data_IF_018994817764
#
_entry.id   IF_018994817764
#
_cell.length_a   1.000
_cell.length_b   1.000
_cell.length_c   1.000
_cell.angle_alpha   90.00
_cell.angle_beta   90.00
_cell.angle_gamma   90.00
#
_symmetry.space_group_name_H-M   'P 1'
#
loop_
_entity.id
_entity.type
_entity.pdbx_description
1 polymer ?
#
# COMPACT_ATOMS: atom_id res chain seq x y z
N UNK A 1 24.37 -52.28 4.93
CA UNK A 1 24.91 -51.43 4.56
C UNK A 1 24.24 -50.00 4.32
N UNK A 2 22.99 -50.03 5.08
CA UNK A 2 21.52 -49.33 4.84
C UNK A 2 21.32 -48.15 5.60
N UNK A 3 22.29 -47.39 6.55
CA UNK A 3 22.11 -46.19 7.23
C UNK A 3 23.29 -45.02 7.48
N UNK A 4 22.72 -44.41 6.37
CA UNK A 4 23.95 -43.22 6.50
C UNK A 4 23.15 -42.29 5.57
N UNK A 5 22.39 -42.46 5.22
CA UNK A 5 21.33 -40.84 4.71
C UNK A 5 19.79 -40.56 5.15
N UNK A 6 19.58 -40.20 6.79
CA UNK A 6 18.64 -39.58 7.11
C UNK A 6 19.32 -38.63 7.76
N UNK A 7 19.74 -37.70 6.14
CA UNK A 7 19.74 -36.08 6.39
C UNK A 7 17.98 -35.85 7.20
N UNK A 8 18.30 -35.89 8.71
CA UNK A 8 17.17 -34.95 9.64
C UNK A 8 17.21 -33.47 9.14
N UNK A 9 16.37 -33.22 8.09
CA UNK A 9 15.51 -31.78 7.97
C UNK A 9 14.71 -32.02 9.55
N UNK A 10 15.53 -30.81 9.76
CA UNK A 10 14.59 -30.23 10.89
C UNK A 10 13.16 -30.35 10.42
N UNK A 11 12.17 -30.45 11.10
CA UNK A 11 10.59 -30.07 10.78
C UNK A 11 10.74 -28.65 10.27
N UNK A 12 10.10 -28.20 8.74
CA UNK A 12 10.03 -27.33 8.36
C UNK A 12 9.25 -26.49 9.08
N UNK A 13 9.57 -25.34 10.08
CA UNK A 13 8.90 -24.00 11.01
C UNK A 13 7.53 -24.01 9.76
N UNK A 14 6.53 -24.13 10.65
CA UNK A 14 5.17 -23.98 10.16
C UNK A 14 5.18 -22.75 9.05
N UNK A 15 4.11 -22.39 7.93
CA UNK A 15 4.19 -20.85 7.69
C UNK A 15 4.17 -19.95 8.11
N UNK A 16 4.75 -18.81 8.99
CA UNK A 16 4.24 -17.84 9.37
C UNK A 16 2.22 -17.34 9.12
N UNK A 17 1.61 -17.07 10.23
CA UNK A 17 -0.33 -16.69 10.08
C UNK A 17 0.35 -15.26 11.04
N UNK A 18 -0.74 -14.79 10.28
CA UNK A 18 -1.13 -13.12 10.98
C UNK A 18 -2.24 -13.33 11.04
N UNK A 19 -2.77 -12.73 12.74
CA UNK A 19 -3.99 -13.07 13.22
C UNK A 19 -4.86 -11.93 11.94
N UNK A 20 -4.54 -10.89 11.88
CA UNK A 20 -5.02 -9.82 11.50
C UNK A 20 -5.61 -8.50 12.53
N UNK A 21 -4.64 -8.73 13.99
CA UNK A 21 -4.70 -7.99 15.02
C UNK A 21 -3.41 -6.46 14.32
N UNK A 22 -3.29 -5.68 14.87
CA UNK A 22 -2.25 -4.51 14.54
C UNK A 22 -0.99 -5.29 15.46
N UNK A 23 -0.87 -5.80 17.10
CA UNK A 23 -0.29 -5.93 17.65
C UNK A 23 0.88 -6.79 17.59
N UNK A 24 0.33 -7.96 16.36
CA UNK A 24 1.04 -9.26 16.15
C UNK A 24 1.74 -9.21 14.57
N UNK A 25 1.61 -7.85 14.18
CA UNK A 25 1.90 -7.54 12.88
C UNK A 25 3.44 -7.33 12.85
N UNK A 26 4.08 -6.60 13.69
CA UNK A 26 5.74 -6.54 13.30
C UNK A 26 6.15 -7.76 13.70
N UNK A 27 6.14 -8.79 14.73
CA UNK A 27 6.79 -10.06 15.07
C UNK A 27 5.93 -11.00 13.54
N UNK A 28 4.99 -10.79 13.39
CA UNK A 28 4.40 -12.18 12.36
C UNK A 28 5.27 -11.59 11.11
N UNK A 29 5.98 -10.20 10.31
CA UNK A 29 6.62 -9.66 9.57
C UNK A 29 7.71 -10.34 9.39
N UNK A 30 8.48 -10.35 10.84
CA UNK A 30 9.73 -10.80 11.25
C UNK A 30 9.76 -12.25 10.67
N UNK A 31 8.56 -13.46 11.36
CA UNK A 31 8.51 -14.91 11.24
C UNK A 31 8.34 -14.70 9.49
N UNK A 32 8.01 -13.73 8.45
CA UNK A 32 8.32 -14.46 7.43
C UNK A 32 9.59 -14.04 6.87
N UNK A 33 10.24 -12.85 6.82
CA UNK A 33 11.29 -12.68 6.79
C UNK A 33 12.15 -14.24 6.87
N UNK A 34 12.01 -14.24 8.34
CA UNK A 34 13.10 -15.69 8.76
C UNK A 34 12.44 -16.66 7.69
N UNK A 35 11.06 -17.05 8.10
CA UNK A 35 10.71 -18.18 6.94
C UNK A 35 10.92 -18.41 5.52
N UNK A 36 10.91 -16.77 4.73
CA UNK A 36 12.06 -17.01 3.40
C UNK A 36 13.77 -17.38 3.55
N UNK A 37 14.48 -16.83 4.25
CA UNK A 37 15.45 -16.66 5.01
C UNK A 37 16.10 -18.57 4.96
N UNK A 38 14.74 -19.30 5.25
CA UNK A 38 14.87 -20.83 5.69
C UNK A 38 14.75 -21.57 4.33
N UNK A 39 14.16 -20.79 3.99
CA UNK A 39 13.73 -21.65 2.41
C UNK A 39 14.60 -21.42 1.44
N UNK A 40 16.51 -20.65 1.46
CA UNK A 40 16.66 -19.62 0.75
C UNK A 40 15.57 -19.16 -0.74
N UNK A 41 14.71 -18.63 0.23
CA UNK A 41 13.48 -17.83 -0.63
C UNK A 41 14.13 -16.25 -0.48
N UNK A 42 14.80 -15.56 -1.02
CA UNK A 42 15.05 -13.98 -0.60
C UNK A 42 14.81 -13.09 -1.54
N UNK A 43 14.15 -13.22 -2.91
CA UNK A 43 13.07 -12.87 -3.46
C UNK A 43 11.90 -11.84 -2.95
N UNK A 44 11.94 -10.21 -2.82
CA UNK A 44 11.09 -9.49 -3.00
C UNK A 44 9.31 -10.30 -3.09
N UNK A 45 9.31 -10.54 -4.22
CA UNK A 45 8.20 -11.41 -4.92
C UNK A 45 7.70 -11.99 -3.59
N UNK A 46 8.51 -13.09 -3.68
CA UNK A 46 8.11 -14.71 -3.11
C UNK A 46 8.05 -14.04 -1.72
N UNK A 47 9.04 -13.11 -0.61
CA UNK A 47 8.45 -12.74 0.43
C UNK A 47 7.11 -11.83 0.90
N UNK A 48 6.42 -11.31 -0.25
CA UNK A 48 5.79 -10.27 -0.62
C UNK A 48 4.21 -11.73 -0.41
N UNK A 49 4.44 -12.27 -1.04
CA UNK A 49 3.49 -13.49 -1.80
C UNK A 49 3.44 -14.40 -0.41
N UNK A 50 4.63 -14.41 0.63
CA UNK A 50 3.90 -15.10 1.74
C UNK A 50 3.44 -14.75 2.62
N UNK A 51 3.63 -13.64 3.16
CA UNK A 51 3.41 -12.63 3.71
C UNK A 51 1.31 -12.46 3.27
N UNK A 52 0.81 -12.44 2.23
CA UNK A 52 -0.20 -12.26 1.60
C UNK A 52 -0.73 -13.79 2.08
N UNK A 53 -0.06 -14.90 1.48
CA UNK A 53 -1.00 -16.04 1.86
C UNK A 53 -0.87 -16.29 3.73
N UNK A 54 -0.41 -15.78 4.25
CA UNK A 54 -0.37 -16.21 5.84
C UNK A 54 -1.13 -15.24 6.62
N UNK A 55 -1.74 -14.19 5.40
CA UNK A 55 -2.36 -13.14 6.18
C UNK A 55 -4.05 -13.78 6.19
N UNK A 56 -5.03 -13.53 7.05
CA UNK A 56 -6.86 -14.09 6.72
C UNK A 56 -7.07 -13.31 5.16
N UNK A 57 -7.95 -14.28 4.62
CA UNK A 57 -8.56 -13.76 3.28
C UNK A 57 -8.92 -12.44 2.67
N UNK A 58 -9.45 -11.36 3.97
CA UNK A 58 -10.08 -10.44 3.66
C UNK A 58 -8.94 -9.40 3.63
N UNK A 59 -7.87 -9.50 4.36
CA UNK A 59 -6.12 -8.83 4.74
C UNK A 59 -6.16 -9.11 3.75
N UNK A 60 -5.22 -10.24 3.76
CA UNK A 60 -4.46 -10.59 2.13
C UNK A 60 -4.89 -10.31 0.87
N UNK A 61 -6.52 -9.99 0.70
CA UNK A 61 -7.00 -9.42 -0.68
C UNK A 61 -6.77 -8.06 -0.36
N UNK A 62 -6.98 -7.27 0.66
CA UNK A 62 -6.55 -5.95 0.69
C UNK A 62 -4.96 -5.62 0.21
N UNK A 63 -4.17 -6.23 0.77
CA UNK A 63 -2.46 -6.42 0.58
C UNK A 63 -2.07 -6.47 -1.14
N UNK A 64 -2.82 -7.73 -1.22
CA UNK A 64 -2.63 -7.65 -2.68
C UNK A 64 -3.12 -6.35 -3.77
N UNK A 65 -4.38 -5.79 -3.22
CA UNK A 65 -4.92 -4.44 -4.28
C UNK A 65 -3.42 -3.44 -3.96
N UNK A 66 -3.29 -3.55 -2.64
CA UNK A 66 -2.19 -2.73 -2.28
C UNK A 66 -0.56 -2.73 -3.21
N UNK A 67 -0.79 -3.33 -2.89
CA UNK A 67 0.76 -4.07 -3.41
C UNK A 67 0.89 -4.03 -5.12
N UNK A 68 -0.10 -4.08 -5.70
CA UNK A 68 -0.54 -3.44 -7.26
C UNK A 68 -1.28 -2.37 -7.23
N UNK A 69 -1.30 -1.66 -6.31
CA UNK A 69 -1.65 0.05 -6.29
C UNK A 69 0.18 0.52 -6.24
N UNK A 70 1.16 -0.03 -5.68
CA UNK A 70 2.28 1.03 -5.40
C UNK A 70 3.23 0.32 -6.20
N UNK A 71 3.11 -0.87 -6.49
CA UNK A 71 4.15 -1.42 -7.61
C UNK A 71 3.84 -0.55 -8.77
N UNK A 72 3.29 0.55 -9.37
CA UNK A 72 3.56 1.18 -10.31
C UNK A 72 4.90 2.51 -9.72
N UNK A 73 4.87 2.79 -8.43
CA UNK A 73 6.38 3.61 -7.98
C UNK A 73 7.64 2.79 -7.93
N UNK A 74 8.39 3.12 -8.67
CA UNK A 74 9.85 2.44 -8.68
C UNK A 74 10.35 1.94 -7.57
N UNK A 75 11.22 0.97 -7.72
CA UNK A 75 12.05 0.38 -6.53
C UNK A 75 10.83 -0.90 -5.44
N UNK A 76 10.38 -1.49 -5.87
CA UNK A 76 9.44 -2.13 -5.48
C UNK A 76 10.30 -3.06 -4.40
N UNK A 77 10.30 -3.20 -3.06
CA UNK A 77 10.99 -3.87 -2.18
C UNK A 77 10.54 -4.50 -0.69
N UNK A 78 11.22 -5.46 -0.05
CA UNK A 78 10.01 -6.02 1.19
C UNK A 78 9.91 -4.87 2.27
N UNK A 79 10.97 -3.77 2.30
CA UNK A 79 10.50 -2.20 3.15
C UNK A 79 9.93 -1.44 2.79
N UNK A 80 9.67 -1.24 1.40
CA UNK A 80 8.23 -0.63 0.78
C UNK A 80 7.07 -1.25 1.89
N UNK A 81 6.82 -3.07 1.38
CA UNK A 81 5.71 -3.67 1.25
C UNK A 81 5.35 -3.53 3.08
N UNK A 82 6.54 -3.96 3.67
CA UNK A 82 6.12 -3.28 5.34
C UNK A 82 5.65 -2.20 5.64
N UNK A 83 6.43 -1.03 5.25
CA UNK A 83 5.55 0.44 5.62
C UNK A 83 3.87 0.11 4.68
N UNK A 84 3.77 -0.05 3.76
CA UNK A 84 2.47 -0.45 3.17
C UNK A 84 1.34 -0.73 4.02
N UNK A 85 2.09 -2.11 4.42
CA UNK A 85 0.87 -2.94 5.21
C UNK A 85 0.79 -2.28 6.55
N UNK A 86 1.63 -1.98 6.76
CA UNK A 86 1.83 -0.77 8.59
C UNK A 86 1.05 0.01 8.78
N UNK A 87 0.89 0.87 7.38
CA UNK A 87 0.01 2.46 7.38
C UNK A 87 -1.58 1.68 7.30
N UNK A 88 -1.82 0.49 7.32
CA UNK A 88 -3.33 0.34 7.60
C UNK A 88 -3.73 -0.26 9.04
N UNK A 89 -2.69 -0.22 9.85
CA UNK A 89 -2.71 -0.06 11.69
C UNK A 89 -2.05 1.03 12.40
N UNK A 90 -2.82 2.09 12.48
CA UNK A 90 -2.61 3.35 12.80
C UNK A 90 -2.53 3.38 14.35
N UNK A 91 -2.81 2.17 15.01
CA UNK A 91 -2.23 1.53 16.13
C UNK A 91 -0.46 1.16 16.75
N UNK A 92 0.33 0.89 15.24
CA UNK A 92 1.18 0.66 15.55
C UNK A 92 2.39 2.12 15.69
N UNK A 93 3.53 2.43 16.26
CA UNK A 93 4.03 3.52 16.31
C UNK A 93 4.86 3.32 15.11
N UNK A 94 4.83 4.66 14.25
CA UNK A 94 5.25 5.16 12.73
C UNK A 94 6.22 5.14 13.08
N UNK A 95 7.02 4.58 12.41
CA UNK A 95 8.50 4.48 11.96
C UNK A 95 9.67 5.58 11.38
N UNK A 96 8.51 6.83 10.71
CA UNK A 96 9.43 7.66 9.90
C UNK A 96 8.68 8.78 10.38
N UNK A 97 9.48 9.73 10.27
CA UNK A 97 9.02 11.54 10.36
C UNK A 97 7.84 11.75 9.27
N UNK A 98 7.26 11.81 10.30
CA UNK A 98 5.74 12.48 9.29
C UNK A 98 5.93 13.76 8.18
N UNK A 99 7.16 14.59 8.18
CA UNK A 99 7.49 15.60 7.38
C UNK A 99 8.07 15.69 5.86
N UNK A 100 8.96 14.10 5.67
CA UNK A 100 9.28 13.74 4.82
C UNK A 100 7.70 13.09 3.52
N UNK A 101 6.77 12.34 4.41
CA UNK A 101 5.43 11.78 3.92
C UNK A 101 4.87 13.07 3.34
N UNK A 102 4.70 14.34 4.16
CA UNK A 102 4.32 15.80 3.74
C UNK A 102 4.53 16.13 2.72
N UNK A 103 6.12 16.33 2.54
CA UNK A 103 6.77 16.84 1.22
C UNK A 103 6.81 16.16 -0.01
N UNK A 104 6.50 14.68 0.10
CA UNK A 104 6.28 13.81 -0.97
C UNK A 104 4.99 13.94 -1.64
N UNK A 105 4.14 14.19 -0.76
CA UNK A 105 2.22 14.01 -0.91
C UNK A 105 2.47 15.18 -1.97
N UNK A 106 2.87 16.77 -1.27
CA UNK A 106 2.50 17.80 -1.72
C UNK A 106 3.21 17.76 -3.01
N UNK A 107 4.57 17.18 -3.42
CA UNK A 107 5.36 17.78 -5.02
C UNK A 107 4.67 16.69 -5.61
N UNK A 108 4.03 15.42 -5.18
CA UNK A 108 3.06 14.64 -6.22
C UNK A 108 1.79 15.54 -6.75
N UNK A 109 1.71 16.18 -5.73
CA UNK A 109 0.11 16.86 -6.06
C UNK A 109 0.58 17.93 -7.51
N UNK A 110 1.50 18.45 -6.77
CA UNK A 110 2.26 19.34 -7.64
C UNK A 110 2.66 18.99 -8.87
N UNK A 111 3.36 18.19 -9.22
CA UNK A 111 3.83 17.24 -10.24
C UNK A 111 2.74 16.65 -11.27
N UNK A 112 2.11 16.15 -10.70
CA UNK A 112 0.45 15.59 -11.18
C UNK A 112 -0.51 16.84 -11.96
N UNK A 113 -0.11 18.15 -11.32
CA UNK A 113 -0.91 19.31 -11.91
C UNK A 113 -0.36 19.90 -13.28
N UNK A 114 0.82 19.56 -12.96
CA UNK A 114 1.61 19.72 -14.51
C UNK A 114 1.68 18.89 -15.27
N UNK A 115 1.19 17.28 -15.37
CA UNK A 115 0.74 16.54 -16.43
C UNK A 115 -0.44 16.69 -17.28
N UNK A 116 0.04 16.17 -17.99
CA UNK A 116 -1.69 16.35 -19.00
C UNK A 116 -2.77 15.22 -18.54
N UNK A 117 -2.14 13.73 -17.84
CA UNK A 117 -3.37 12.76 -17.39
C UNK A 117 -4.32 12.42 -18.72
N UNK A 118 -3.92 12.98 -19.91
CA UNK A 118 -4.64 12.52 -20.99
C UNK A 118 -5.26 11.50 -20.74
N UNK A 119 -5.43 10.60 -20.63
CA UNK A 119 -6.44 9.11 -20.71
C UNK A 119 -6.53 8.36 -19.55
N UNK A 120 -7.48 7.38 -19.58
CA UNK A 120 -7.85 6.63 -18.75
C UNK A 120 -7.35 5.86 -17.87
N UNK A 121 -6.05 5.54 -18.62
CA UNK A 121 -4.87 4.37 -17.47
C UNK A 121 -4.11 5.32 -16.67
N UNK A 122 -4.08 7.20 -16.83
CA UNK A 122 -2.91 7.91 -16.28
C UNK A 122 -3.94 8.28 -15.28
N UNK A 123 -5.17 8.61 -15.53
CA UNK A 123 -5.78 9.16 -14.50
C UNK A 123 -6.08 7.53 -13.39
N UNK A 124 -6.06 6.47 -13.67
CA UNK A 124 -6.02 5.34 -12.58
C UNK A 124 -4.93 5.32 -12.10
N UNK A 125 -3.72 5.80 -12.90
CA UNK A 125 -2.35 6.15 -12.02
C UNK A 125 -2.75 6.95 -10.81
N UNK A 126 -3.08 7.80 -11.30
CA UNK A 126 -2.81 9.46 -10.82
C UNK A 126 -4.25 8.60 -9.50
N UNK A 127 -4.77 8.54 -9.71
CA UNK A 127 -5.70 7.92 -8.51
C UNK A 127 -5.35 6.96 -7.33
N UNK A 128 -4.72 6.10 -7.76
CA UNK A 128 -4.10 5.13 -7.11
C UNK A 128 -2.93 5.51 -6.50
N UNK A 129 -1.99 6.67 -7.07
CA UNK A 129 -0.95 7.11 -6.08
C UNK A 129 -1.61 8.06 -4.77
N UNK A 130 -2.22 9.19 -5.46
CA UNK A 130 -3.20 9.53 -4.64
C UNK A 130 -3.62 9.03 -3.24
N UNK A 131 -4.54 7.82 -3.76
CA UNK A 131 -4.96 6.88 -2.53
C UNK A 131 -4.10 6.72 -1.57
N UNK A 132 -2.96 6.13 -1.95
CA UNK A 132 -1.73 5.30 -1.08
C UNK A 132 -1.10 6.26 -0.24
N UNK A 133 -0.72 7.54 -0.76
CA UNK A 133 -0.12 8.87 -0.21
C UNK A 133 -0.78 9.48 0.94
N UNK A 134 -2.52 9.29 0.27
CA UNK A 134 -3.42 10.05 1.31
C UNK A 134 -3.71 9.17 2.27
N UNK A 135 -3.51 7.88 2.48
CA UNK A 135 -3.86 6.93 3.00
C UNK A 135 -2.52 7.19 4.20
N UNK A 136 -1.45 7.26 3.57
CA UNK A 136 -0.45 7.43 4.46
C UNK A 136 -0.60 8.90 5.71
N UNK A 137 -0.98 9.90 5.16
CA UNK A 137 -1.47 11.10 5.66
C UNK A 137 -2.35 11.31 6.90
N UNK A 138 -3.12 10.01 6.09
CA UNK A 138 -4.70 10.33 7.57
C UNK A 138 -4.06 9.05 8.51
N UNK A 139 -3.19 8.16 8.21
CA UNK A 139 -3.34 7.15 9.52
C UNK A 139 -2.09 7.94 10.21
N UNK A 140 -1.33 8.73 9.98
CA UNK A 140 -0.30 9.78 10.70
C UNK A 140 -1.14 10.50 11.51
N UNK A 141 -2.25 10.88 11.12
CA UNK A 141 -3.14 12.18 11.67
C UNK A 141 -2.53 13.34 11.27
N UNK A 142 -1.87 13.46 9.98
CA UNK A 142 -1.36 14.31 9.36
C UNK A 142 -2.60 15.27 8.85
N UNK A 143 -3.64 14.27 8.19
CA UNK A 143 -4.39 15.12 7.31
C UNK A 143 -6.09 14.13 7.60
N UNK A 144 -7.25 15.12 7.79
CA UNK A 144 -8.33 14.43 8.39
C UNK A 144 -8.98 14.08 6.66
N UNK A 145 -9.54 12.66 6.56
CA UNK A 145 -10.49 12.36 5.65
C UNK A 145 -11.33 13.42 4.80
N UNK A 146 -11.47 14.51 5.47
CA UNK A 146 -12.50 15.37 5.17
C UNK A 146 -11.61 15.80 3.95
N UNK A 147 -10.22 16.11 4.01
CA UNK A 147 -9.43 16.96 3.03
C UNK A 147 -9.81 16.16 1.73
N UNK A 148 -10.28 14.72 1.74
CA UNK A 148 -9.66 13.83 0.39
C UNK A 148 -9.77 14.56 -0.78
N UNK A 149 -11.34 14.75 -1.53
CA UNK A 149 -11.85 15.44 -2.31
C UNK A 149 -11.38 16.44 -2.67
N UNK A 150 -10.94 17.81 -1.48
CA UNK A 150 -10.44 18.91 -2.01
C UNK A 150 -9.11 18.50 -2.90
N UNK A 151 -8.19 17.40 -1.99
CA UNK A 151 -7.07 17.19 -2.10
C UNK A 151 -6.80 17.12 -4.02
N UNK A 152 -7.63 15.85 -3.73
CA UNK A 152 -7.55 15.12 -4.98
C UNK A 152 -8.01 16.01 -6.26
N UNK A 153 -8.69 17.01 -6.12
CA UNK A 153 -9.17 17.75 -7.40
C UNK A 153 -7.90 18.67 -7.51
N UNK A 154 -7.17 19.29 -6.48
CA UNK A 154 -6.09 20.17 -6.46
C UNK A 154 -5.12 19.26 -7.29
N UNK A 155 -4.67 17.96 -7.31
CA UNK A 155 -3.59 17.52 -8.18
C UNK A 155 -4.32 17.34 -9.42
N UNK A 156 -5.01 17.62 -9.51
CA UNK A 156 -5.21 17.53 -11.46
C UNK A 156 -5.05 18.31 -11.93
N UNK A 157 -4.45 18.41 -13.33
CA UNK A 157 -4.16 19.56 -14.49
C UNK A 157 -5.69 20.18 -14.33
N UNK A 158 -5.43 21.59 -14.66
CA UNK A 158 -6.54 22.71 -14.18
C UNK A 158 -7.82 22.08 -15.11
N UNK A 159 -7.86 21.49 -16.82
CA UNK A 159 -8.82 21.50 -17.84
C UNK A 159 -9.41 20.07 -16.98
N UNK A 160 -8.59 18.77 -16.18
CA UNK A 160 -9.15 17.67 -16.12
C UNK A 160 -9.91 18.31 -14.74
N UNK A 161 -9.53 18.66 -14.05
CA UNK A 161 -9.97 19.44 -12.60
C UNK A 161 -11.46 20.09 -12.89
N UNK A 162 -11.52 21.11 -13.88
CA UNK A 162 -12.76 21.88 -14.01
C UNK A 162 -13.96 20.85 -15.01
N UNK A 163 -13.44 19.50 -15.37
CA UNK A 163 -14.39 18.96 -16.03
C UNK A 163 -14.54 17.94 -15.34
N UNK A 164 -14.12 17.46 -14.25
CA UNK A 164 -14.58 16.80 -13.33
C UNK A 164 -15.05 17.56 -12.03
N UNK A 165 -15.30 18.79 -12.14
CA UNK A 165 -15.73 19.81 -11.12
C UNK A 165 -17.53 19.83 -11.78
N UNK A 166 -17.20 20.24 -13.12
CA UNK A 166 -18.69 20.34 -13.70
C UNK A 166 -19.40 19.14 -13.58
N UNK A 167 -19.13 18.09 -13.72
CA UNK A 167 -19.63 16.65 -13.51
C UNK A 167 -20.40 16.51 -12.45
N UNK A 168 -19.61 16.91 -11.26
CA UNK A 168 -20.00 16.29 -10.06
C UNK A 168 -21.27 17.61 -9.71
N UNK A 169 -21.37 18.78 -10.38
CA UNK A 169 -22.19 20.19 -10.01
C UNK A 169 -23.44 19.27 -11.04
N UNK A 170 -22.94 19.04 -12.01
CA UNK A 170 -24.99 18.61 -13.13
C UNK A 170 -25.39 17.10 -12.57
N UNK A 171 -24.43 16.15 -11.93
CA UNK A 171 -24.92 15.54 -10.81
C UNK A 171 -25.49 15.33 -9.89
N UNK A 172 -25.47 16.91 -8.94
CA UNK A 172 -26.34 16.98 -7.90
C UNK A 172 -27.29 17.68 -8.37
N UNK A 173 -27.34 17.93 -9.46
CA UNK A 173 -28.47 18.94 -10.19
C UNK A 173 -29.51 17.75 -10.21
N UNK A 174 -29.21 16.41 -10.69
CA UNK A 174 -30.21 15.73 -11.30
C UNK A 174 -30.97 14.95 -9.78
N UNK A 175 -30.14 15.05 -8.57
CA UNK A 175 -30.80 14.34 -7.54
C UNK A 175 -31.99 15.27 -6.59
N UNK A 176 -32.09 16.58 -7.01
CA UNK A 176 -32.88 17.33 -6.95
C UNK A 176 -33.90 17.43 -7.76
N UNK A 177 -33.76 17.29 -8.61
CA UNK A 177 -35.13 17.36 -9.93
C UNK A 177 -36.27 16.10 -9.80
#
# INVERSE_FOLDING_TARGET
MEEARRWSRAPLKPHPEFSGQAWDLPGYLEDVAEHGKAQWTMDTLSLVQLAIDGAPPRVGRLWTYLVASASILEQWDWDNFKALVTLQYPEIEPIEDVRDYFDEFYAFLDESRRSELSSVPALGAYLRHFQVLFLAMVTRNALELSHRAQLFLRGLPPHVELEVSRRLASRRLLRIG
#
